data_IF_680990763823
#
_entry.id   IF_680990763823
#
_cell.length_a   1.000
_cell.length_b   1.000
_cell.length_c   1.000
_cell.angle_alpha   90.00
_cell.angle_beta   90.00
_cell.angle_gamma   90.00
#
_symmetry.space_group_name_H-M   'P 1'
#
loop_
_entity.id
_entity.type
_entity.pdbx_description
1 polymer ?
#
# COMPACT_ATOMS: atom_id res chain seq x y z
N UNK A 1 12.76 12.69 13.74
CA UNK A 1 12.51 13.14 13.44
C UNK A 1 12.37 13.27 13.13
N UNK A 2 13.05 13.10 13.35
CA UNK A 2 12.49 13.34 12.63
C UNK A 2 12.76 13.93 12.40
N UNK A 3 12.10 13.80 12.05
CA UNK A 3 11.91 14.43 11.31
C UNK A 3 12.45 14.04 11.44
N UNK A 4 12.29 13.93 11.52
CA UNK A 4 11.84 14.61 10.71
C UNK A 4 11.58 14.93 10.72
N UNK A 5 12.43 14.80 10.39
CA UNK A 5 12.03 14.88 9.85
C UNK A 5 11.90 15.40 10.11
N UNK A 6 11.54 15.37 10.03
CA UNK A 6 11.21 15.56 9.52
C UNK A 6 11.36 15.50 8.95
N UNK A 7 11.28 15.72 9.16
CA UNK A 7 10.98 16.24 8.34
C UNK A 7 10.81 15.96 8.34
N UNK A 8 10.88 16.34 8.14
CA UNK A 8 10.29 16.51 7.37
C UNK A 8 9.74 16.96 7.37
N UNK A 9 9.24 16.42 6.92
CA UNK A 9 9.43 17.28 6.82
C UNK A 9 8.95 17.35 6.05
N UNK A 10 8.38 17.16 5.98
CA UNK A 10 7.70 18.34 5.52
C UNK A 10 7.93 18.14 5.27
N UNK A 11 7.56 18.33 4.94
CA UNK A 11 6.69 18.42 4.16
C UNK A 11 5.96 18.93 3.47
N UNK A 12 5.93 18.99 3.16
CA UNK A 12 5.14 19.32 2.37
C UNK A 12 4.79 19.36 2.00
N UNK A 13 4.43 19.26 1.74
CA UNK A 13 4.17 19.57 0.69
C UNK A 13 2.97 19.41 0.81
N UNK A 14 3.08 19.31 0.50
CA UNK A 14 2.12 18.78 0.15
C UNK A 14 1.91 18.55 0.37
N UNK A 15 1.86 18.37 -0.08
CA UNK A 15 0.81 18.17 -0.20
C UNK A 15 0.22 17.49 -0.24
N UNK A 16 0.08 17.65 -0.14
CA UNK A 16 -0.45 17.59 -0.73
C UNK A 16 0.03 16.68 -0.49
N UNK A 17 0.36 17.05 -0.66
CA UNK A 17 0.32 16.51 -0.61
C UNK A 17 0.43 16.50 -0.04
N UNK A 18 0.67 16.48 -0.17
CA UNK A 18 1.41 16.23 -0.17
C UNK A 18 2.12 16.17 -0.31
N UNK A 19 2.70 16.12 -0.09
CA UNK A 19 3.44 16.39 -0.99
C UNK A 19 4.35 15.06 -1.65
N UNK A 20 4.20 14.80 -2.78
CA UNK A 20 4.92 14.34 -3.26
C UNK A 20 6.17 14.22 -2.90
N UNK A 21 6.98 12.15 -2.50
CA UNK A 21 7.89 11.70 -2.46
C UNK A 21 8.36 11.23 -3.63
N UNK A 22 10.30 12.08 -3.41
CA UNK A 22 10.65 11.97 -4.87
C UNK A 22 11.66 10.40 -4.89
N UNK A 23 11.62 9.88 -5.77
CA UNK A 23 12.79 8.29 -6.32
C UNK A 23 13.48 8.86 -7.28
N UNK A 24 14.30 7.59 -7.70
CA UNK A 24 15.29 8.14 -8.02
C UNK A 24 15.51 9.01 -9.03
N UNK A 25 14.40 9.01 -10.14
CA UNK A 25 15.07 10.14 -11.21
C UNK A 25 13.37 10.82 -11.52
N UNK A 26 11.90 10.18 -10.72
CA UNK A 26 10.89 10.81 -10.54
C UNK A 26 10.07 11.35 -9.71
N UNK A 27 9.32 12.34 -9.95
CA UNK A 27 8.33 12.44 -8.30
C UNK A 27 7.13 11.52 -8.51
N UNK A 28 7.17 11.15 -7.37
CA UNK A 28 5.85 9.77 -7.22
C UNK A 28 5.05 10.71 -6.21
N UNK A 29 3.26 10.24 -7.10
CA UNK A 29 2.29 11.42 -6.09
C UNK A 29 1.55 9.98 -5.34
N UNK A 30 1.53 10.09 -4.19
CA UNK A 30 1.20 9.28 -3.02
C UNK A 30 -0.32 10.07 -2.69
N UNK A 31 -1.60 9.57 -2.67
CA UNK A 31 -2.59 9.64 -2.48
C UNK A 31 -3.43 8.46 -2.20
N UNK A 32 -4.65 8.97 -1.53
CA UNK A 32 -5.76 7.64 -1.05
C UNK A 32 -6.59 7.52 -2.91
N UNK A 33 -6.59 6.45 -3.01
CA UNK A 33 -7.96 6.30 -4.45
C UNK A 33 -9.34 6.11 -3.84
N UNK A 34 -9.43 6.99 -5.05
CA UNK A 34 -10.96 6.91 -4.82
C UNK A 34 -12.27 6.23 -5.87
N UNK A 35 -13.52 6.35 -5.99
CA UNK A 35 -14.19 5.68 -7.24
C UNK A 35 -13.92 5.95 -8.66
N UNK A 36 -13.19 7.03 -8.72
CA UNK A 36 -13.19 7.53 -9.77
C UNK A 36 -11.60 6.84 -10.61
N UNK A 37 -11.01 6.57 -9.89
CA UNK A 37 -9.71 5.20 -9.97
C UNK A 37 -10.02 4.11 -10.29
N UNK A 38 -11.38 4.10 -10.57
CA UNK A 38 -11.29 2.10 -10.09
C UNK A 38 -10.94 2.04 -11.62
N UNK A 39 -11.11 2.29 -12.77
CA UNK A 39 -11.10 2.01 -14.44
C UNK A 39 -9.04 1.82 -14.53
N UNK A 40 -8.74 2.95 -13.59
CA UNK A 40 -7.44 2.53 -13.86
C UNK A 40 -6.27 1.96 -12.89
N UNK A 41 -7.06 1.53 -11.75
CA UNK A 41 -6.84 0.56 -10.74
C UNK A 41 -6.85 -0.81 -10.98
N UNK A 42 -8.02 -1.25 -11.82
CA UNK A 42 -8.06 -2.49 -12.30
C UNK A 42 -7.11 -3.19 -12.98
N UNK A 43 -6.37 -2.66 -14.05
CA UNK A 43 -5.10 -3.40 -14.56
C UNK A 43 -4.59 -3.56 -13.63
N UNK A 44 -3.98 -2.77 -12.68
CA UNK A 44 -3.13 -3.29 -11.55
C UNK A 44 -3.48 -4.20 -10.81
N UNK A 45 -4.42 -4.45 -10.19
CA UNK A 45 -5.32 -5.75 -9.46
C UNK A 45 -5.27 -6.59 -10.38
N UNK A 46 -4.98 -6.97 -11.58
CA UNK A 46 -5.58 -7.80 -12.09
C UNK A 46 -3.87 -8.57 -12.50
N UNK A 47 -2.67 -7.19 -12.38
CA UNK A 47 -1.69 -7.33 -12.78
C UNK A 47 -0.65 -8.37 -11.43
N UNK A 48 -1.36 -7.67 -10.20
CA UNK A 48 -0.91 -8.40 -9.17
C UNK A 48 -1.28 -9.89 -8.57
N UNK A 49 -2.81 -9.83 -9.06
CA UNK A 49 -3.62 -11.19 -8.56
C UNK A 49 -2.96 -12.23 -9.78
N UNK A 50 -2.17 -11.88 -10.83
CA UNK A 50 -1.37 -13.08 -11.89
C UNK A 50 0.14 -12.74 -11.47
N UNK A 51 0.17 -12.22 -10.80
CA UNK A 51 1.80 -12.31 -10.29
C UNK A 51 2.00 -13.04 -8.97
N UNK A 52 0.38 -13.33 -8.04
CA UNK A 52 0.74 -14.06 -6.93
C UNK A 52 0.46 -15.84 -7.30
N UNK A 53 -0.26 -15.70 -8.46
CA UNK A 53 -1.26 -16.94 -8.80
C UNK A 53 0.07 -17.36 -9.82
N UNK A 54 0.81 -16.83 -10.43
CA UNK A 54 1.63 -17.29 -11.71
C UNK A 54 0.62 -18.16 -12.49
N UNK A 55 -1.09 -17.55 -12.81
CA UNK A 55 -1.46 -18.03 -13.59
C UNK A 55 -1.64 -17.61 -15.00
N UNK A 56 -2.56 -17.56 -15.91
CA UNK A 56 -3.02 -17.09 -17.31
C UNK A 56 -3.47 -15.56 -16.85
N UNK A 57 -3.06 -14.56 -17.89
CA UNK A 57 -3.21 -13.23 -17.74
C UNK A 57 -4.58 -13.14 -17.28
N UNK A 58 -4.87 -12.32 -16.13
CA UNK A 58 -6.42 -11.85 -15.30
C UNK A 58 -6.43 -10.29 -16.40
N UNK A 59 -7.79 -10.80 -16.82
CA UNK A 59 -8.60 -9.34 -17.50
C UNK A 59 -8.90 -8.56 -16.17
N UNK A 60 -8.47 -6.67 -16.65
CA UNK A 60 -8.88 -6.13 -15.66
C UNK A 60 -10.69 -6.16 -15.41
N UNK A 61 -10.89 -5.82 -14.35
CA UNK A 61 -12.50 -5.75 -13.79
C UNK A 61 -12.48 -4.55 -12.97
N UNK A 62 -13.57 -3.83 -13.52
CA UNK A 62 -13.83 -2.51 -13.20
C UNK A 62 -14.58 -2.72 -11.88
N UNK A 63 -15.65 -3.26 -12.01
CA UNK A 63 -16.54 -3.29 -11.79
C UNK A 63 -16.29 -4.17 -9.79
N UNK A 64 -15.55 -4.90 -9.54
CA UNK A 64 -14.60 -5.50 -8.73
C UNK A 64 -13.86 -4.26 -7.85
N UNK A 65 -12.81 -3.04 -8.77
CA UNK A 65 -12.17 -2.14 -8.38
C UNK A 65 -13.36 -1.27 -7.95
N UNK A 66 -13.96 -0.51 -8.06
CA UNK A 66 -15.23 -0.12 -7.61
C UNK A 66 -15.85 -0.25 -6.45
N UNK A 67 -16.04 -1.89 -6.42
CA UNK A 67 -16.51 -2.56 -5.28
C UNK A 67 -15.37 -2.49 -3.87
N UNK A 68 -14.40 -2.76 -4.68
CA UNK A 68 -13.09 -2.40 -3.57
C UNK A 68 -12.87 -1.06 -2.56
N UNK A 69 -13.10 -0.24 -3.80
CA UNK A 69 -13.00 1.47 -3.35
C UNK A 69 -14.11 2.07 -2.55
N UNK A 70 -14.54 1.43 -2.55
CA UNK A 70 -15.80 1.54 -1.56
C UNK A 70 -16.49 0.91 -0.33
N UNK A 71 -15.65 0.14 -0.81
CA UNK A 71 -15.29 -1.21 1.27
C UNK A 71 -14.94 -0.17 2.35
N UNK A 72 -16.40 -0.25 3.17
CA UNK A 72 -15.81 0.39 4.46
C UNK A 72 -14.34 0.03 5.19
N UNK A 73 -14.15 -1.02 4.77
CA UNK A 73 -13.12 -2.09 5.82
C UNK A 73 -11.44 -1.27 5.39
N UNK A 74 -11.49 -1.51 3.86
CA UNK A 74 -10.51 -1.41 3.08
C UNK A 74 -10.21 0.12 2.68
N UNK A 75 -8.81 0.19 2.36
CA UNK A 75 -8.23 1.61 1.92
C UNK A 75 -7.49 1.32 0.80
N UNK A 76 -7.25 2.59 0.00
CA UNK A 76 -5.89 1.98 -0.96
C UNK A 76 -5.35 3.72 -1.19
N UNK A 77 -3.72 3.59 -0.90
CA UNK A 77 -3.20 4.55 -1.44
C UNK A 77 -2.73 4.40 -2.86
N UNK A 78 -2.63 5.40 -3.87
CA UNK A 78 -2.33 4.69 -5.21
C UNK A 78 -0.81 5.67 -5.19
N UNK A 79 -0.06 5.01 -5.88
CA UNK A 79 1.29 6.24 -6.37
C UNK A 79 1.09 6.37 -8.40
N UNK A 80 1.60 7.90 -8.41
CA UNK A 80 1.58 7.76 -9.20
C UNK A 80 2.64 8.34 -10.46
N UNK A 81 3.08 7.88 -10.83
CA UNK A 81 4.14 8.85 -11.84
C UNK A 81 3.97 9.08 -13.12
N UNK A 82 4.43 10.34 -13.71
CA UNK A 82 3.84 11.45 -14.79
C UNK A 82 2.46 10.93 -15.22
N UNK A 83 1.65 11.35 -13.49
CA UNK A 83 -0.11 11.12 -13.90
C UNK A 83 -0.60 9.67 -14.08
N UNK A 84 0.38 8.79 -13.94
CA UNK A 84 0.12 7.28 -14.72
C UNK A 84 -0.25 6.73 -13.27
N UNK A 85 -1.16 5.59 -12.79
CA UNK A 85 -1.08 4.83 -11.62
C UNK A 85 -0.23 3.96 -11.92
N UNK A 86 0.87 3.68 -11.39
CA UNK A 86 2.01 2.54 -11.15
C UNK A 86 1.89 1.74 -10.33
N UNK A 87 1.39 1.89 -9.16
CA UNK A 87 1.80 1.24 -7.80
C UNK A 87 0.10 1.41 -6.91
N UNK A 88 0.70 0.59 -5.45
CA UNK A 88 -0.93 0.84 -4.81
C UNK A 88 -0.18 -0.18 -3.82
N UNK A 89 -0.97 0.41 -2.49
CA UNK A 89 -1.21 -0.30 -1.27
C UNK A 89 -2.42 -0.32 -0.49
N UNK A 90 -2.88 -1.63 -0.09
CA UNK A 90 -4.56 -1.78 0.24
C UNK A 90 -3.83 -2.19 2.32
N UNK A 91 -4.72 -1.21 2.01
CA UNK A 91 -4.68 -1.49 3.71
C UNK A 91 -6.08 -1.26 4.77
N UNK A 92 -5.96 -1.86 6.58
CA UNK A 92 -7.35 -1.73 6.75
C UNK A 92 -7.05 -1.06 8.14
N UNK A 93 -8.11 -0.18 8.51
CA UNK A 93 -8.53 0.43 9.73
C UNK A 93 -8.69 0.03 10.70
N UNK A 94 -8.28 -1.01 11.95
CA UNK A 94 -8.70 -1.44 12.47
C UNK A 94 -9.07 -1.77 13.91
N UNK A 95 -9.94 -1.74 15.05
CA UNK A 95 -9.86 -1.75 16.24
C UNK A 95 -8.35 -2.31 16.73
N UNK A 96 -8.24 -2.13 17.76
CA UNK A 96 -7.03 -3.32 18.71
C UNK A 96 -6.88 -3.28 19.88
N UNK A 97 -7.67 -4.49 20.46
CA UNK A 97 -8.45 -4.02 21.61
C UNK A 97 -7.18 -4.76 22.71
N UNK A 98 -6.06 -4.45 22.22
CA UNK A 98 -5.34 -5.23 23.74
C UNK A 98 -5.08 -3.49 24.06
N UNK A 99 -4.52 -2.59 23.25
CA UNK A 99 -4.47 -0.77 23.47
C UNK A 99 -5.35 -0.49 23.73
N UNK A 100 -6.60 -0.82 23.18
CA UNK A 100 -7.67 -0.10 23.23
C UNK A 100 -7.89 1.25 22.23
N UNK A 101 -6.95 1.30 21.19
CA UNK A 101 -6.33 2.11 19.93
C UNK A 101 -6.87 1.17 19.42
N UNK A 102 -6.41 1.93 17.50
CA UNK A 102 -6.68 1.22 16.60
C UNK A 102 -5.64 0.77 16.28
N UNK A 103 -5.65 0.05 15.13
CA UNK A 103 -3.89 -0.16 13.87
C UNK A 103 -4.32 -0.54 12.77
N UNK A 104 -3.46 -0.17 11.79
CA UNK A 104 -3.39 -0.05 10.43
C UNK A 104 -2.81 -1.94 10.59
N UNK A 105 -3.35 -2.22 9.28
CA UNK A 105 -2.89 -3.16 8.42
C UNK A 105 -2.35 -3.78 7.20
N UNK A 106 -1.19 -4.00 6.46
CA UNK A 106 -1.31 -4.20 4.99
C UNK A 106 -1.12 -5.66 4.46
N UNK A 107 -1.78 -5.75 4.00
CA UNK A 107 -2.08 -7.54 3.14
C UNK A 107 -1.42 -7.53 1.74
N UNK A 108 -1.69 -6.23 1.32
CA UNK A 108 -1.34 -6.07 -0.74
C UNK A 108 -0.84 -4.66 -0.49
N UNK A 109 0.39 -4.69 -1.82
CA UNK A 109 1.57 -4.06 -2.15
C UNK A 109 1.86 -4.40 -3.47
N UNK A 110 1.51 -3.30 -4.32
CA UNK A 110 1.92 -4.03 -5.78
C UNK A 110 2.67 -2.58 -6.43
N UNK A 111 4.04 -2.51 -7.19
CA UNK A 111 3.68 -2.31 -7.86
C UNK A 111 4.32 -2.36 -9.51
N UNK A 112 4.10 -1.95 -10.64
CA UNK A 112 3.97 -2.98 -11.87
C UNK A 112 5.82 -2.41 -11.99
N UNK A 113 6.09 -3.58 -12.86
CA UNK A 113 6.93 -4.01 -12.70
C UNK A 113 8.01 -3.21 -13.56
N UNK A 114 7.17 -2.31 -14.34
CA UNK A 114 8.15 -1.31 -15.41
C UNK A 114 8.81 -0.27 -14.22
N UNK A 115 8.22 -0.40 -13.24
CA UNK A 115 8.59 1.12 -12.41
C UNK A 115 9.31 0.44 -10.83
N UNK A 116 9.43 -0.89 -11.05
CA UNK A 116 10.09 -1.65 -9.77
C UNK A 116 12.19 -0.77 -9.65
N UNK A 117 12.55 -1.09 -8.46
CA UNK A 117 13.67 -0.70 -8.61
C UNK A 117 13.58 0.94 -8.23
N UNK A 118 12.92 1.37 -8.09
CA UNK A 118 12.75 2.98 -7.62
C UNK A 118 12.23 3.34 -6.31
N UNK A 119 11.99 2.74 -5.80
CA UNK A 119 11.33 3.14 -4.24
C UNK A 119 10.25 3.57 -3.98
N UNK A 120 9.02 2.85 -5.20
CA UNK A 120 7.69 3.43 -5.20
C UNK A 120 7.16 2.27 -3.84
N UNK A 121 7.52 1.20 -3.63
CA UNK A 121 6.65 0.43 -2.54
C UNK A 121 6.88 1.55 -1.21
N UNK A 122 8.61 1.67 -0.85
CA UNK A 122 8.55 2.12 0.37
C UNK A 122 8.12 3.53 0.55
N UNK A 123 8.10 4.55 -0.45
CA UNK A 123 7.59 5.25 -0.64
C UNK A 123 5.82 5.38 0.13
N UNK A 124 5.25 4.27 -0.66
CA UNK A 124 3.56 4.13 -0.14
C UNK A 124 3.87 3.70 1.46
N UNK A 125 4.95 3.10 1.72
CA UNK A 125 4.60 3.09 3.34
C UNK A 125 4.76 3.67 3.80
N UNK A 126 6.07 4.57 3.61
CA UNK A 126 6.32 5.87 4.29
C UNK A 126 5.24 6.56 4.34
N UNK A 127 4.59 6.85 3.34
CA UNK A 127 3.09 7.83 3.72
C UNK A 127 2.10 7.11 4.63
N UNK A 128 1.88 5.42 4.64
CA UNK A 128 1.31 5.32 5.41
C UNK A 128 1.37 5.13 6.91
N UNK A 129 2.92 5.44 6.97
CA UNK A 129 3.21 5.59 8.10
C UNK A 129 3.07 6.90 8.74
N UNK A 130 3.21 7.83 7.94
CA UNK A 130 2.58 9.29 8.76
C UNK A 130 1.07 9.09 8.75
N UNK A 131 0.12 8.16 7.81
CA UNK A 131 -1.31 8.24 8.45
C UNK A 131 -1.47 7.81 9.55
N UNK A 132 -0.39 6.64 9.92
CA UNK A 132 -0.43 5.96 11.14
C UNK A 132 -0.55 7.17 12.34
N UNK A 133 0.37 7.63 11.96
CA UNK A 133 0.50 8.88 13.26
C UNK A 133 -0.76 9.81 13.14
N UNK A 134 -1.13 9.80 12.50
CA UNK A 134 -2.00 11.06 12.18
C UNK A 134 -3.56 10.55 12.73
N UNK A 135 -3.73 9.02 12.66
CA UNK A 135 -5.02 8.35 13.16
C UNK A 135 -4.54 7.57 14.04
N UNK A 136 -3.52 7.94 15.09
CA UNK A 136 -3.01 7.72 15.87
C UNK A 136 -3.08 5.79 16.55
N UNK A 137 -2.90 5.31 14.95
CA UNK A 137 -2.79 3.65 15.82
C UNK A 137 -1.20 3.23 16.33
N UNK A 138 -1.88 2.14 16.99
CA UNK A 138 -0.59 1.43 17.64
C UNK A 138 0.25 1.06 17.00
N UNK A 139 0.02 0.59 16.16
CA UNK A 139 0.96 -0.14 15.49
C UNK A 139 0.27 -0.37 13.69
N UNK A 140 1.77 -0.74 12.71
CA UNK A 140 1.20 -1.14 11.48
C UNK A 140 1.58 -2.47 11.40
N UNK A 141 0.83 -3.54 10.61
CA UNK A 141 0.84 -4.84 10.71
C UNK A 141 1.32 -4.77 8.74
N UNK A 142 2.20 -5.42 8.80
CA UNK A 142 2.94 -5.94 7.11
C UNK A 142 2.73 -7.00 7.30
N UNK A 143 2.14 -7.91 6.22
CA UNK A 143 2.04 -8.99 5.62
C UNK A 143 2.20 -8.67 4.49
N UNK A 144 3.31 -9.91 3.92
CA UNK A 144 3.57 -10.38 2.48
C UNK A 144 3.40 -11.66 2.34
N UNK A 145 3.45 -12.23 1.18
CA UNK A 145 3.22 -13.49 0.69
C UNK A 145 5.28 -14.05 0.13
N UNK A 146 5.18 -15.37 0.83
CA UNK A 146 6.20 -15.93 0.63
C UNK A 146 6.78 -15.38 -0.91
N UNK A 147 6.17 -15.60 -1.72
CA UNK A 147 6.50 -15.54 -3.12
C UNK A 147 5.39 -14.55 -3.99
N UNK A 148 5.49 -13.43 -4.30
CA UNK A 148 6.80 -12.80 -4.67
C UNK A 148 7.45 -12.51 -3.65
N UNK A 149 8.69 -12.54 -3.72
CA UNK A 149 10.15 -12.10 -1.68
C UNK A 149 10.12 -10.27 -2.17
N UNK A 150 9.60 -9.76 -2.96
CA UNK A 150 9.85 -8.20 -3.21
C UNK A 150 9.13 -7.41 -1.91
N UNK A 151 8.03 -7.93 -1.12
CA UNK A 151 7.59 -7.18 -0.03
C UNK A 151 7.79 -7.61 0.82
N UNK A 152 8.28 -9.29 1.14
CA UNK A 152 8.98 -9.59 2.84
C UNK A 152 10.07 -8.84 2.84
N UNK A 153 11.35 -9.06 0.98
CA UNK A 153 12.08 -8.29 1.16
C UNK A 153 12.54 -7.06 2.21
N UNK A 154 11.82 -5.94 1.40
CA UNK A 154 11.30 -4.43 1.47
C UNK A 154 10.68 -4.30 3.29
N UNK A 155 9.76 -4.77 3.92
CA UNK A 155 9.91 -5.30 4.98
C UNK A 155 10.85 -5.72 5.98
N UNK A 156 11.73 -6.81 5.83
CA UNK A 156 12.50 -7.00 6.59
C UNK A 156 13.73 -5.52 7.06
N UNK A 157 13.93 -5.13 6.15
CA UNK A 157 14.78 -3.54 5.78
C UNK A 157 14.25 -2.58 6.76
N UNK A 158 12.94 -2.70 7.18
CA UNK A 158 12.43 -1.19 7.70
C UNK A 158 11.36 -1.85 9.21
N UNK A 159 11.25 -3.03 9.82
CA UNK A 159 10.46 -3.41 10.58
C UNK A 159 10.84 -4.49 11.33
N UNK A 160 10.53 -5.17 11.86
CA UNK A 160 10.62 -5.67 13.27
C UNK A 160 9.89 -7.36 12.66
N UNK A 161 10.28 -8.08 12.59
CA UNK A 161 9.05 -9.39 12.44
C UNK A 161 8.25 -9.28 13.94
N UNK A 162 6.86 -10.01 13.46
CA UNK A 162 6.18 -9.81 14.46
C UNK A 162 5.89 -10.98 15.19
N UNK A 163 5.81 -11.27 16.19
CA UNK A 163 5.42 -12.13 17.32
C UNK A 163 4.12 -12.90 17.28
N UNK A 164 3.47 -13.11 15.86
CA UNK A 164 2.10 -13.44 15.74
C UNK A 164 2.38 -14.79 14.23
N UNK A 165 1.42 -15.42 14.56
CA UNK A 165 1.85 -16.78 13.44
C UNK A 165 0.19 -16.60 12.59
N UNK A 166 0.28 -16.66 11.18
CA UNK A 166 -1.01 -16.73 10.61
C UNK A 166 -1.58 -18.13 10.03
N UNK A 167 -2.35 -18.76 10.47
CA UNK A 167 -3.42 -20.07 9.55
C UNK A 167 -4.38 -19.54 8.82
N UNK A 168 -4.54 -20.21 7.87
CA UNK A 168 -5.49 -20.51 7.11
C UNK A 168 -6.52 -21.73 7.07
N UNK A 169 -7.66 -21.57 6.99
CA UNK A 169 -8.66 -22.40 6.39
C UNK A 169 -9.23 -22.44 5.28
N UNK A 170 -9.12 -22.66 4.46
CA UNK A 170 -10.04 -22.44 2.96
C UNK A 170 -11.17 -23.16 2.99
N UNK A 171 -11.98 -21.80 2.26
CA UNK A 171 -13.76 -22.49 1.99
C UNK A 171 -13.98 -22.98 0.47
N UNK A 172 -14.77 -23.52 -0.10
CA UNK A 172 -14.87 -23.79 -1.45
C UNK A 172 -13.93 -23.44 -2.71
N UNK A 173 -13.62 -22.51 -3.13
CA UNK A 173 -12.45 -22.48 -4.83
C UNK A 173 -11.06 -22.30 -3.99
#
# INVERSE_FOLDING_TARGET
MAHHHHHHMGTLEAQTQGPGSMTKDHAVDIALLHLRDAHEFAPLLASYAQALKRGAPRRPDDFYAEHLLQDRAAEALGARVDGNLVGFVIFYDLPEPVTGLRAGQVDHIYVHHDHRGKGIAKALIDVLADKAEERSWSKLVLNAPRVPEDGRKLYEQIAAAADWSSYVIRFGN
#
